data_IF_937563008899
#
_entry.id   IF_937563008899
#
_cell.length_a   1.000
_cell.length_b   1.000
_cell.length_c   1.000
_cell.angle_alpha   90.00
_cell.angle_beta   90.00
_cell.angle_gamma   90.00
#
_symmetry.space_group_name_H-M   'P 1'
#
loop_
_entity.id
_entity.type
_entity.pdbx_description
1 polymer ?
#
# COMPACT_ATOMS: atom_id res chain seq x y z
N UNK A 1 35.82 -37.22 29.15
CA UNK A 1 34.83 -38.16 28.61
C UNK A 1 33.21 -36.99 28.95
N UNK A 2 33.41 -36.20 29.73
CA UNK A 2 32.06 -35.59 29.89
C UNK A 2 31.66 -33.94 29.06
N UNK A 3 32.95 -33.85 28.62
CA UNK A 3 33.18 -32.74 27.89
C UNK A 3 33.27 -33.11 26.29
N UNK A 4 33.18 -34.28 26.20
CA UNK A 4 33.02 -35.01 24.71
C UNK A 4 31.86 -35.09 24.47
N UNK A 5 30.68 -35.88 25.81
CA UNK A 5 29.61 -36.30 25.91
C UNK A 5 28.04 -34.56 25.64
N UNK A 6 29.22 -33.24 26.15
CA UNK A 6 28.42 -32.50 26.58
C UNK A 6 28.32 -31.66 24.98
N UNK A 7 29.47 -31.91 24.29
CA UNK A 7 30.22 -31.44 22.60
C UNK A 7 29.42 -31.96 22.03
N UNK A 8 28.64 -33.48 22.02
CA UNK A 8 28.15 -34.12 20.93
C UNK A 8 26.55 -34.02 21.21
N UNK A 9 25.84 -33.69 22.37
CA UNK A 9 24.98 -32.67 22.96
C UNK A 9 24.37 -31.88 21.77
N UNK A 10 25.30 -30.74 22.49
CA UNK A 10 25.50 -29.28 21.83
C UNK A 10 25.59 -29.21 19.59
N UNK A 11 26.35 -30.16 19.41
CA UNK A 11 26.23 -30.67 17.51
C UNK A 11 25.00 -31.00 17.10
N UNK A 12 24.79 -32.01 17.82
CA UNK A 12 23.06 -32.73 17.80
C UNK A 12 21.90 -31.75 17.45
N UNK A 13 21.98 -31.29 18.71
CA UNK A 13 21.00 -30.08 19.28
C UNK A 13 21.01 -29.08 18.07
N UNK A 14 21.99 -28.30 17.80
CA UNK A 14 22.15 -27.50 16.53
C UNK A 14 21.83 -28.41 15.13
N UNK A 15 22.10 -29.52 15.12
CA UNK A 15 22.06 -29.90 13.55
C UNK A 15 20.35 -29.83 13.31
N UNK A 16 19.11 -30.41 14.87
CA UNK A 16 18.04 -30.59 14.42
C UNK A 16 17.79 -28.99 14.82
N UNK A 17 18.02 -28.04 14.99
CA UNK A 17 17.67 -26.58 15.17
C UNK A 17 17.64 -26.36 13.27
N UNK A 18 18.78 -26.63 12.98
CA UNK A 18 19.23 -26.51 11.17
C UNK A 18 18.07 -26.87 10.38
N UNK A 19 17.84 -28.35 10.80
CA UNK A 19 17.22 -29.04 10.10
C UNK A 19 15.20 -28.66 10.39
N UNK A 20 14.99 -28.15 11.31
CA UNK A 20 13.91 -27.59 11.90
C UNK A 20 13.57 -26.14 10.87
N UNK A 21 15.22 -25.11 10.79
CA UNK A 21 14.76 -24.32 10.19
C UNK A 21 14.49 -24.60 8.40
N UNK A 22 15.37 -25.51 8.04
CA UNK A 22 14.85 -26.03 6.84
C UNK A 22 13.79 -26.66 6.00
N UNK A 23 13.05 -27.08 7.55
CA UNK A 23 11.97 -28.00 7.22
C UNK A 23 10.73 -26.36 7.21
N UNK A 24 10.94 -25.74 7.93
CA UNK A 24 9.75 -24.52 8.15
C UNK A 24 10.25 -23.55 7.06
N UNK A 25 11.67 -23.44 6.48
CA UNK A 25 11.51 -22.69 4.86
C UNK A 25 10.59 -23.88 3.94
N UNK A 26 10.90 -24.71 3.85
CA UNK A 26 11.04 -25.90 2.32
C UNK A 26 9.26 -26.18 2.44
N UNK A 27 8.71 -26.59 3.41
CA UNK A 27 7.35 -27.50 3.67
C UNK A 27 6.15 -26.33 3.20
N UNK A 28 5.42 -26.33 2.19
CA UNK A 28 4.69 -25.78 1.66
C UNK A 28 2.93 -25.59 3.00
N UNK A 29 2.86 -27.15 3.96
CA UNK A 29 1.69 -27.12 4.66
C UNK A 29 1.89 -26.54 5.53
N UNK A 30 1.16 -26.00 6.51
CA UNK A 30 1.53 -25.32 7.56
C UNK A 30 1.35 -26.62 8.85
N UNK A 31 1.08 -27.53 8.57
CA UNK A 31 0.95 -28.95 9.45
C UNK A 31 2.68 -29.28 9.44
N UNK A 32 3.34 -29.58 8.16
CA UNK A 32 4.15 -30.16 8.51
C UNK A 32 5.68 -29.22 8.18
N UNK A 33 5.13 -27.67 8.41
CA UNK A 33 5.76 -26.84 9.20
C UNK A 33 6.23 -26.56 10.63
N UNK A 34 5.37 -26.74 11.60
CA UNK A 34 5.18 -27.04 12.74
C UNK A 34 5.52 -28.37 13.23
N UNK A 35 5.64 -29.39 12.36
CA UNK A 35 6.03 -30.66 12.73
C UNK A 35 7.62 -30.76 12.54
N UNK A 36 8.35 -29.82 11.90
CA UNK A 36 9.87 -29.46 11.41
C UNK A 36 10.12 -28.39 12.57
N UNK A 37 9.28 -27.24 13.18
CA UNK A 37 9.04 -26.69 14.37
C UNK A 37 9.48 -26.45 15.44
N UNK A 38 8.90 -27.85 15.90
CA UNK A 38 8.89 -28.50 17.00
C UNK A 38 9.69 -29.55 17.48
N UNK A 39 10.53 -29.41 16.54
CA UNK A 39 11.64 -30.44 16.84
C UNK A 39 12.71 -29.44 17.00
N UNK A 40 12.86 -27.88 16.57
CA UNK A 40 13.87 -27.16 16.68
C UNK A 40 13.43 -27.07 18.18
N UNK A 41 12.41 -26.95 19.11
CA UNK A 41 12.68 -26.71 20.39
C UNK A 41 13.13 -28.06 21.34
N UNK A 42 12.18 -29.23 20.93
CA UNK A 42 11.96 -29.94 21.88
C UNK A 42 13.77 -30.95 21.54
N UNK A 43 14.29 -31.14 20.71
CA UNK A 43 14.99 -31.73 19.88
C UNK A 43 16.51 -30.71 20.25
N UNK A 44 16.68 -29.66 19.55
CA UNK A 44 17.42 -28.80 19.13
C UNK A 44 17.76 -28.27 20.54
N UNK A 45 16.93 -27.32 20.90
CA UNK A 45 17.34 -26.41 21.97
C UNK A 45 17.39 -27.55 23.26
N UNK A 46 16.41 -28.12 23.31
CA UNK A 46 17.10 -29.39 23.98
C UNK A 46 18.27 -29.96 24.74
N UNK A 47 18.50 -31.00 23.39
CA UNK A 47 20.01 -31.03 23.55
C UNK A 47 21.33 -30.36 23.49
N UNK A 48 21.09 -28.65 23.19
CA UNK A 48 21.90 -27.91 23.43
C UNK A 48 22.26 -27.32 25.03
N UNK A 49 20.87 -27.58 25.59
CA UNK A 49 20.57 -26.80 27.05
C UNK A 49 21.24 -28.34 28.04
N UNK A 50 20.84 -29.14 27.82
CA UNK A 50 21.29 -30.40 28.42
C UNK A 50 22.83 -30.67 28.45
N UNK A 51 23.38 -29.97 26.72
CA UNK A 51 25.11 -29.96 27.08
C UNK A 51 25.48 -28.92 27.39
N UNK A 52 24.46 -27.55 27.48
CA UNK A 52 25.04 -26.61 28.54
C UNK A 52 25.36 -26.79 30.49
N UNK A 53 24.25 -27.32 31.09
CA UNK A 53 24.78 -27.87 31.91
C UNK A 53 26.05 -28.89 32.39
N UNK A 54 26.11 -29.97 31.66
CA UNK A 54 27.11 -30.52 31.56
C UNK A 54 28.48 -29.67 31.33
N UNK A 55 28.71 -28.70 30.43
CA UNK A 55 29.71 -28.29 30.23
C UNK A 55 30.37 -26.98 31.27
N UNK A 56 29.17 -26.37 32.15
CA UNK A 56 29.37 -25.52 33.25
C UNK A 56 29.48 -25.56 34.65
N UNK A 57 28.80 -26.84 35.02
CA UNK A 57 28.68 -27.73 35.83
C UNK A 57 28.17 -26.42 37.69
N UNK A 58 27.76 -25.36 37.32
CA UNK A 58 27.74 -24.59 38.37
C UNK A 58 25.93 -24.83 38.61
N UNK A 59 25.54 -24.19 39.68
CA UNK A 59 24.19 -24.18 39.96
C UNK A 59 23.26 -23.73 39.51
N UNK A 60 23.88 -22.74 39.03
CA UNK A 60 23.16 -21.00 38.79
C UNK A 60 22.92 -21.76 37.07
N UNK A 61 24.02 -22.14 36.21
CA UNK A 61 23.83 -22.33 34.80
C UNK A 61 22.93 -23.48 35.20
N UNK A 62 22.76 -24.59 35.53
CA UNK A 62 21.80 -26.10 35.69
C UNK A 62 20.41 -25.15 36.09
N UNK A 63 20.36 -24.71 37.30
CA UNK A 63 18.98 -24.54 37.57
C UNK A 63 18.24 -23.24 36.35
N UNK A 64 19.08 -22.34 35.93
CA UNK A 64 18.32 -21.75 35.01
C UNK A 64 18.28 -22.78 33.71
N UNK A 65 19.18 -23.28 33.14
CA UNK A 65 19.00 -24.35 32.26
C UNK A 65 17.66 -25.26 32.06
N UNK A 66 17.31 -25.31 32.69
CA UNK A 66 16.52 -26.78 33.47
C UNK A 66 15.02 -25.84 33.77
N UNK A 67 15.35 -24.78 34.09
CA UNK A 67 13.83 -24.29 34.46
C UNK A 67 13.00 -23.50 32.73
N UNK A 68 14.64 -23.57 31.61
CA UNK A 68 13.93 -23.09 30.61
C UNK A 68 13.87 -24.15 29.65
N UNK A 69 13.97 -25.45 30.02
CA UNK A 69 14.04 -27.18 29.24
C UNK A 69 12.75 -27.15 29.74
N UNK A 70 11.70 -27.05 30.96
CA UNK A 70 10.88 -27.65 31.11
C UNK A 70 9.75 -26.44 30.73
N UNK A 71 10.08 -25.27 30.48
CA UNK A 71 9.49 -24.05 29.91
C UNK A 71 9.01 -24.26 28.80
N UNK A 72 10.52 -24.69 27.94
CA UNK A 72 9.95 -25.18 26.66
C UNK A 72 9.30 -26.69 26.21
N UNK A 73 9.33 -27.22 27.22
CA UNK A 73 8.54 -28.51 26.58
C UNK A 73 7.07 -28.24 27.42
N UNK A 74 7.04 -27.44 28.30
CA UNK A 74 4.94 -27.12 28.36
C UNK A 74 4.65 -26.36 27.65
N UNK A 75 5.46 -25.50 26.92
CA UNK A 75 4.53 -23.89 26.18
C UNK A 75 4.77 -24.66 25.01
N UNK A 76 5.30 -25.47 24.35
CA UNK A 76 5.27 -26.49 23.06
C UNK A 76 4.32 -26.65 22.62
N UNK A 77 3.68 -28.03 23.40
CA UNK A 77 2.30 -28.56 23.35
C UNK A 77 1.08 -27.46 23.25
N UNK A 78 1.46 -26.53 24.12
CA UNK A 78 -0.16 -25.79 24.02
C UNK A 78 -0.02 -24.77 22.87
N UNK A 79 0.97 -24.37 22.45
CA UNK A 79 1.16 -23.76 21.03
C UNK A 79 1.40 -23.85 20.04
N UNK A 80 1.49 -25.74 19.35
CA UNK A 80 1.00 -26.77 18.72
C UNK A 80 -0.29 -27.05 18.50
N UNK A 81 -0.78 -27.43 20.04
CA UNK A 81 -2.52 -26.86 19.78
C UNK A 81 -2.98 -26.10 18.92
N UNK A 82 -2.75 -25.10 19.79
CA UNK A 82 -3.84 -24.01 19.10
C UNK A 82 -3.32 -23.57 18.00
N UNK A 83 -2.01 -23.28 17.25
CA UNK A 83 -1.75 -23.08 16.15
C UNK A 83 -2.03 -24.63 15.30
N UNK A 84 -2.04 -25.40 15.47
CA UNK A 84 -2.72 -26.71 14.72
C UNK A 84 -4.41 -26.34 14.55
N UNK A 85 -5.29 -26.38 15.22
CA UNK A 85 -6.20 -25.80 15.35
C UNK A 85 -6.88 -24.90 14.58
N UNK A 86 -6.14 -23.08 14.74
CA UNK A 86 -6.07 -22.27 14.06
C UNK A 86 -5.73 -22.39 12.34
N UNK A 87 -5.20 -23.13 12.37
CA UNK A 87 -4.43 -23.52 10.74
C UNK A 87 -5.38 -24.49 10.30
N UNK A 88 -5.91 -25.77 10.80
CA UNK A 88 -7.21 -26.13 10.20
C UNK A 88 -8.41 -25.74 10.07
N UNK A 89 -8.94 -24.99 11.10
CA UNK A 89 -10.06 -24.57 11.07
C UNK A 89 -10.26 -23.38 10.13
N UNK A 90 -9.32 -22.62 9.74
CA UNK A 90 -8.87 -21.32 8.73
C UNK A 90 -8.85 -22.15 7.32
N UNK A 91 -9.16 -23.44 6.93
CA UNK A 91 -9.07 -24.17 5.54
C UNK A 91 -7.45 -24.46 5.00
N UNK A 92 -6.99 -24.00 5.77
CA UNK A 92 -5.07 -24.31 5.18
C UNK A 92 -4.71 -25.39 4.18
N UNK A 93 -4.04 -25.11 3.33
CA UNK A 93 -3.66 -26.77 2.69
C UNK A 93 -3.58 -27.63 3.33
N UNK A 94 -3.88 -28.97 3.44
CA UNK A 94 -3.48 -30.00 4.50
C UNK A 94 -3.30 -30.50 3.14
N UNK A 95 -1.94 -31.62 3.41
CA UNK A 95 -1.18 -32.69 2.10
C UNK A 95 -1.38 -33.80 3.21
N UNK A 96 -2.51 -33.83 3.45
CA UNK A 96 -2.70 -35.58 4.10
C UNK A 96 -3.52 -36.50 3.46
N UNK A 97 -3.32 -37.58 2.97
CA UNK A 97 -3.90 -38.88 2.36
C UNK A 97 -5.61 -38.92 3.04
N UNK A 98 -5.39 -38.23 4.25
CA UNK A 98 -7.04 -38.40 5.29
C UNK A 98 -7.14 -37.22 5.72
N UNK A 99 -8.12 -36.58 6.50
CA UNK A 99 -8.57 -35.95 7.41
C UNK A 99 -8.91 -36.39 8.43
N UNK A 100 -8.03 -36.40 9.15
CA UNK A 100 -8.47 -36.94 10.40
C UNK A 100 -10.06 -36.36 11.28
N UNK A 101 -9.61 -34.77 11.38
CA UNK A 101 -10.78 -34.03 12.09
C UNK A 101 -11.87 -33.94 11.47
N UNK A 102 -11.68 -33.93 9.90
CA UNK A 102 -13.37 -34.21 8.97
C UNK A 102 -14.35 -34.33 10.07
N UNK A 103 -15.33 -33.65 10.19
CA UNK A 103 -16.79 -33.89 11.38
C UNK A 103 -16.50 -33.52 12.53
N UNK A 104 -15.04 -33.47 13.10
CA UNK A 104 -14.65 -33.06 14.36
C UNK A 104 -14.58 -31.67 14.83
N UNK A 105 -14.21 -30.79 13.77
CA UNK A 105 -13.63 -29.41 13.95
C UNK A 105 -14.51 -28.94 12.68
N UNK A 106 -14.62 -27.77 12.71
CA UNK A 106 -15.17 -27.00 11.66
C UNK A 106 -14.39 -26.56 10.61
N UNK A 107 -13.87 -27.00 9.80
CA UNK A 107 -13.16 -26.46 8.48
C UNK A 107 -13.83 -25.33 7.57
N UNK A 108 -12.66 -24.16 7.13
CA UNK A 108 -13.26 -23.59 5.87
C UNK A 108 -13.17 -23.97 4.89
N UNK A 109 -14.50 -23.97 4.07
CA UNK A 109 -14.38 -24.93 2.62
C UNK A 109 -13.02 -24.55 1.46
N UNK A 110 -12.47 -23.27 2.12
CA UNK A 110 -11.65 -22.36 0.88
C UNK A 110 -10.11 -21.98 1.91
N UNK A 111 -9.02 -22.52 1.64
CA UNK A 111 -8.19 -21.80 2.71
C UNK A 111 -8.79 -20.04 2.87
N UNK A 112 -7.92 -19.26 3.95
CA UNK A 112 -7.97 -18.53 4.21
C UNK A 112 -7.75 -17.39 3.41
N UNK A 113 -6.57 -17.72 2.81
CA UNK A 113 -5.71 -16.71 1.50
C UNK A 113 -6.80 -17.12 0.14
N UNK A 114 -7.45 -17.87 0.10
CA UNK A 114 -8.72 -17.96 -1.12
C UNK A 114 -9.59 -16.77 -0.61
N UNK A 115 -10.17 -17.31 0.87
CA UNK A 115 -11.09 -16.36 1.25
C UNK A 115 -11.07 -15.13 1.15
N UNK A 116 -10.04 -14.79 1.76
CA UNK A 116 -9.25 -12.92 1.71
C UNK A 116 -9.22 -12.97 -0.10
N UNK A 117 -8.50 -13.52 -0.85
CA UNK A 117 -8.50 -12.68 -1.85
C UNK A 117 -10.43 -13.13 -2.56
N UNK A 118 -10.81 -13.71 -2.10
CA UNK A 118 -12.94 -13.68 -2.40
C UNK A 118 -13.06 -13.09 -1.66
N UNK A 119 -12.86 -12.24 -0.54
CA UNK A 119 -13.82 -11.15 0.19
C UNK A 119 -12.79 -9.79 -0.55
N UNK A 120 -11.85 -9.91 -1.05
CA UNK A 120 -10.66 -8.98 -1.58
C UNK A 120 -11.83 -8.56 -2.74
N UNK A 121 -12.14 -9.69 -4.10
CA UNK A 121 -12.98 -9.47 -5.17
C UNK A 121 -14.20 -8.44 -5.03
N UNK A 122 -14.84 -9.38 -3.75
CA UNK A 122 -16.20 -8.80 -3.31
C UNK A 122 -16.01 -7.76 -2.27
N UNK A 123 -15.49 -6.84 -2.51
CA UNK A 123 -15.34 -5.39 -1.70
C UNK A 123 -15.19 -5.50 -0.20
N UNK A 124 -15.14 -6.80 0.21
CA UNK A 124 -15.08 -7.03 1.77
C UNK A 124 -13.49 -7.23 2.59
N UNK A 125 -12.61 -6.30 2.63
CA UNK A 125 -11.90 -6.12 3.42
C UNK A 125 -11.58 -6.76 5.07
N UNK A 126 -10.56 -7.76 5.43
CA UNK A 126 -10.61 -7.97 6.52
C UNK A 126 -9.43 -7.07 7.25
N UNK A 127 -10.02 -6.90 8.82
CA UNK A 127 -8.77 -5.96 9.68
C UNK A 127 -8.05 -4.79 9.52
N UNK A 128 -8.97 -4.21 8.88
CA UNK A 128 -8.52 -2.70 8.44
C UNK A 128 -9.40 -1.76 9.90
N UNK A 129 -10.28 -2.38 9.91
CA UNK A 129 -11.16 -1.80 10.59
C UNK A 129 -10.98 -1.11 11.79
N UNK A 130 -10.44 -2.32 12.63
CA UNK A 130 -10.12 -2.09 14.64
C UNK A 130 -8.93 -0.93 14.46
N UNK A 131 -7.95 -0.91 13.71
CA UNK A 131 -6.78 -0.11 13.92
C UNK A 131 -7.11 1.41 13.05
N UNK A 132 -7.92 1.64 12.08
CA UNK A 132 -8.37 2.43 11.85
C UNK A 132 -9.05 3.45 12.75
N UNK A 133 -10.37 2.16 13.14
CA UNK A 133 -11.44 2.90 14.16
C UNK A 133 -10.52 3.33 15.68
N UNK A 134 -9.59 2.95 16.20
CA UNK A 134 -8.61 3.53 16.93
C UNK A 134 -8.36 4.57 16.65
N UNK A 135 -7.06 4.38 15.51
CA UNK A 135 -6.91 6.15 15.22
C UNK A 135 -7.80 6.95 14.70
N UNK A 136 -8.86 6.29 14.65
CA UNK A 136 -10.14 7.83 14.19
C UNK A 136 -11.08 8.15 15.46
N UNK A 137 -10.59 7.29 16.60
CA UNK A 137 -11.20 7.69 18.01
C UNK A 137 -10.09 8.43 18.65
N UNK A 138 -8.71 8.63 18.43
CA UNK A 138 -7.66 9.46 18.43
C UNK A 138 -8.32 10.86 18.26
N UNK A 139 -8.35 11.00 16.99
CA UNK A 139 -8.34 11.94 15.83
C UNK A 139 -9.58 12.96 16.28
N UNK A 140 -10.87 11.84 16.54
CA UNK A 140 -12.16 12.74 17.13
C UNK A 140 -11.85 13.79 17.93
N UNK A 141 -11.03 13.87 18.62
CA UNK A 141 -11.19 15.00 19.82
C UNK A 141 -9.56 16.09 19.01
N UNK A 142 -8.92 16.32 18.06
CA UNK A 142 -7.95 17.13 18.17
C UNK A 142 -8.10 17.59 16.99
N UNK A 143 -8.96 18.09 16.04
CA UNK A 143 -9.56 18.83 14.78
C UNK A 143 -10.10 20.24 15.33
N UNK A 144 -8.89 21.33 15.32
CA UNK A 144 -9.39 22.82 15.88
C UNK A 144 -10.56 23.20 14.95
N UNK A 145 -11.20 24.12 15.46
CA UNK A 145 -11.97 25.44 14.61
C UNK A 145 -11.87 25.40 12.85
N UNK A 146 -12.41 25.33 11.81
CA UNK A 146 -11.99 25.70 10.45
C UNK A 146 -12.20 27.35 10.21
N UNK A 147 -11.14 27.66 10.40
CA UNK A 147 -11.16 29.66 10.46
C UNK A 147 -11.07 29.92 8.88
N UNK A 148 -11.54 30.86 8.92
CA UNK A 148 -11.92 31.30 7.27
C UNK A 148 -10.68 32.34 7.22
N UNK A 149 -9.91 32.11 6.18
CA UNK A 149 -8.69 33.27 5.34
C UNK A 149 -9.01 34.20 4.55
N UNK A 150 -9.58 35.48 4.29
CA UNK A 150 -9.24 36.45 3.63
C UNK A 150 -7.91 36.47 2.62
N UNK A 151 -7.77 36.68 1.74
CA UNK A 151 -7.01 36.76 0.71
C UNK A 151 -6.06 37.99 0.98
N UNK A 152 -4.94 38.04 1.45
CA UNK A 152 -4.08 39.13 1.50
C UNK A 152 -4.15 40.48 0.79
N UNK A 153 -4.50 41.86 1.33
CA UNK A 153 -4.68 43.12 0.65
C UNK A 153 -3.83 43.39 -0.54
N UNK A 154 -2.70 42.69 -0.45
CA UNK A 154 -1.74 42.94 -1.48
C UNK A 154 -1.14 41.72 -2.14
N UNK A 155 -1.02 41.40 -3.19
CA UNK A 155 -0.73 40.38 -3.67
C UNK A 155 1.23 39.95 -3.62
N UNK A 156 1.03 38.88 -3.13
CA UNK A 156 2.18 38.55 -2.93
C UNK A 156 2.98 38.20 -4.32
N UNK A 157 3.95 38.34 -4.24
CA UNK A 157 5.72 38.25 -5.77
C UNK A 157 5.24 36.83 -6.20
N UNK A 158 5.45 36.75 -7.14
CA UNK A 158 5.47 34.89 -7.96
C UNK A 158 6.77 34.40 -7.31
N UNK A 159 7.56 35.13 -6.90
CA UNK A 159 8.75 34.68 -5.83
C UNK A 159 8.27 34.13 -4.69
N UNK A 160 7.96 34.93 -3.93
CA UNK A 160 7.29 34.67 -2.59
C UNK A 160 6.38 33.34 -2.37
N UNK A 161 5.77 33.60 -3.96
CA UNK A 161 4.69 32.44 -3.75
C UNK A 161 5.29 30.94 -4.52
N UNK A 162 7.14 31.25 -4.57
CA UNK A 162 7.99 29.88 -4.90
C UNK A 162 7.69 29.57 -5.91
N UNK A 163 6.71 29.73 -6.89
CA UNK A 163 6.23 28.90 -8.02
C UNK A 163 6.89 28.29 -9.00
N UNK A 164 7.37 26.99 -8.80
CA UNK A 164 8.19 25.95 -10.04
C UNK A 164 8.04 25.71 -10.97
N UNK A 165 6.34 26.32 -11.22
CA UNK A 165 5.74 25.70 -12.71
C UNK A 165 5.48 26.54 -14.05
N UNK A 166 5.96 26.74 -14.67
CA UNK A 166 5.28 27.13 -16.13
C UNK A 166 3.76 26.75 -15.79
N UNK A 167 2.55 27.60 -15.63
CA UNK A 167 1.56 27.05 -15.62
C UNK A 167 0.74 25.85 -15.96
N UNK A 168 1.34 24.91 -16.47
CA UNK A 168 1.19 23.76 -17.13
C UNK A 168 1.52 22.86 -17.17
N UNK A 169 1.41 21.64 -18.18
CA UNK A 169 1.63 20.30 -18.09
C UNK A 169 2.46 19.99 -19.90
N UNK A 170 2.99 19.54 -20.15
CA UNK A 170 3.49 19.09 -21.88
C UNK A 170 2.71 18.44 -22.23
N UNK A 171 2.00 17.40 -20.87
CA UNK A 171 1.04 16.32 -21.80
C UNK A 171 0.87 15.82 -20.43
N UNK A 172 0.05 14.65 -21.21
CA UNK A 172 -0.93 13.96 -20.04
C UNK A 172 -0.09 12.00 -20.44
N UNK A 173 0.55 11.67 -19.54
CA UNK A 173 1.01 10.33 -19.16
C UNK A 173 -0.15 9.55 -18.29
N UNK A 174 -0.86 8.05 -18.62
CA UNK A 174 -1.40 7.48 -17.57
C UNK A 174 -1.01 6.18 -17.93
N UNK A 175 -1.26 5.50 -16.53
CA UNK A 175 -0.60 3.65 -16.78
C UNK A 175 -2.27 2.91 -16.96
N UNK A 176 -2.12 1.91 -17.74
CA UNK A 176 -3.16 1.22 -18.35
C UNK A 176 -3.06 -0.22 -17.24
N UNK A 177 -4.09 -0.06 -16.41
CA UNK A 177 -3.81 -0.75 -14.71
C UNK A 177 -5.37 -1.53 -14.83
N UNK A 178 -5.30 -2.89 -14.49
CA UNK A 178 -6.64 -3.07 -14.12
C UNK A 178 -6.75 -3.37 -12.43
N UNK A 179 -8.19 -2.95 -11.92
CA UNK A 179 -9.43 -2.80 -12.45
C UNK A 179 -9.56 -1.85 -12.92
N UNK A 180 -10.44 -1.22 -13.54
CA UNK A 180 -11.48 0.46 -13.85
C UNK A 180 -9.94 1.04 -15.01
N UNK A 181 -9.46 0.62 -15.66
CA UNK A 181 -8.47 1.57 -16.09
C UNK A 181 -9.58 2.19 -17.60
N UNK A 182 -10.74 2.33 -17.90
CA UNK A 182 -12.00 3.32 -18.51
C UNK A 182 -11.61 4.85 -17.48
N UNK A 183 -11.80 4.30 -16.09
CA UNK A 183 -12.05 5.51 -15.29
C UNK A 183 -11.09 6.19 -15.11
N UNK A 184 -9.80 5.86 -15.19
CA UNK A 184 -8.46 6.43 -15.08
C UNK A 184 -7.99 6.92 -16.60
N UNK A 185 -8.47 6.81 -17.79
CA UNK A 185 -8.84 6.52 -19.04
C UNK A 185 -9.91 8.33 -19.37
N UNK A 186 -10.54 7.86 -18.89
CA UNK A 186 -11.58 8.70 -19.22
C UNK A 186 -10.96 10.57 -18.81
N UNK A 187 -10.64 10.08 -17.39
CA UNK A 187 -10.05 11.45 -16.66
C UNK A 187 -8.95 11.64 -17.09
N UNK A 188 -7.72 11.25 -18.09
CA UNK A 188 -6.47 11.55 -18.39
C UNK A 188 -7.08 12.49 -19.93
N UNK A 189 -8.25 11.50 -20.76
CA UNK A 189 -8.56 12.09 -22.14
C UNK A 189 -8.97 13.90 -21.50
N UNK A 190 -9.96 14.26 -20.24
CA UNK A 190 -10.60 15.22 -19.64
C UNK A 190 -9.55 15.91 -19.75
N UNK A 191 -8.46 15.81 -18.88
CA UNK A 191 -7.33 16.41 -18.74
C UNK A 191 -6.45 17.24 -19.89
N UNK A 192 -6.30 16.06 -20.33
CA UNK A 192 -5.50 16.36 -21.58
C UNK A 192 -6.03 17.55 -22.65
N UNK A 193 -7.40 16.98 -23.30
CA UNK A 193 -8.01 18.09 -23.76
C UNK A 193 -8.25 19.20 -22.73
N UNK A 194 -8.23 19.39 -21.93
CA UNK A 194 -8.87 20.43 -21.38
C UNK A 194 -7.12 21.51 -21.34
N UNK A 195 -6.48 20.93 -21.15
CA UNK A 195 -4.98 21.89 -21.11
C UNK A 195 -4.67 21.79 -23.41
N UNK A 196 -5.17 21.38 -23.84
CA UNK A 196 -4.62 20.88 -25.03
C UNK A 196 -3.06 19.99 -25.48
N UNK A 197 -2.84 19.40 -24.96
CA UNK A 197 -1.84 18.48 -24.69
C UNK A 197 -1.94 16.94 -24.99
N UNK A 198 -0.62 16.31 -25.34
CA UNK A 198 -0.38 15.30 -26.32
C UNK A 198 -0.90 14.12 -24.79
N UNK A 199 -1.53 13.01 -25.17
CA UNK A 199 -1.86 11.81 -24.25
C UNK A 199 -1.43 11.02 -24.73
N UNK A 200 -0.59 10.01 -23.81
CA UNK A 200 0.35 8.85 -23.93
C UNK A 200 -0.37 7.75 -22.88
N UNK A 201 -0.61 6.69 -22.96
CA UNK A 201 -1.10 5.49 -22.44
C UNK A 201 0.45 4.62 -22.31
N UNK A 202 0.69 4.12 -21.45
CA UNK A 202 1.16 2.96 -20.76
C UNK A 202 0.93 1.87 -20.34
N UNK A 203 1.16 0.72 -21.38
CA UNK A 203 0.06 -0.70 -20.84
C UNK A 203 1.86 -1.46 -20.14
N UNK A 204 1.73 -2.03 -19.02
CA UNK A 204 3.18 -2.54 -18.53
C UNK A 204 2.81 -4.11 -18.50
N UNK A 205 3.04 -5.13 -18.65
CA UNK A 205 3.76 -6.62 -17.78
C UNK A 205 4.72 -6.29 -16.93
N UNK A 206 4.44 -6.49 -15.88
CA UNK A 206 5.42 -6.36 -15.01
C UNK A 206 6.32 -8.23 -14.96
N UNK A 207 7.62 -7.84 -15.32
CA UNK A 207 8.33 -8.92 -15.83
C UNK A 207 8.53 -9.73 -14.49
N UNK A 208 8.82 -8.69 -13.42
CA UNK A 208 9.20 -9.81 -11.96
C UNK A 208 8.35 -10.54 -11.42
N UNK A 209 6.84 -9.69 -11.68
CA UNK A 209 5.65 -10.65 -11.42
C UNK A 209 5.23 -11.97 -12.13
N UNK A 210 5.79 -11.89 -13.48
CA UNK A 210 5.86 -12.99 -14.38
C UNK A 210 6.91 -14.23 -13.81
N UNK A 211 8.00 -13.69 -13.60
CA UNK A 211 9.21 -14.39 -13.14
C UNK A 211 9.01 -15.34 -12.22
N UNK A 212 8.42 -14.46 -10.86
CA UNK A 212 8.48 -14.77 -9.53
C UNK A 212 7.20 -15.52 -9.13
N UNK A 213 6.48 -15.81 -10.51
CA UNK A 213 4.65 -16.35 -9.98
C UNK A 213 5.09 -17.99 -9.98
N UNK A 214 4.54 -18.37 -8.80
CA UNK A 214 4.53 -19.89 -8.57
C UNK A 214 3.35 -20.61 -9.59
N UNK A 215 2.42 -20.15 -10.22
CA UNK A 215 1.61 -21.05 -11.23
C UNK A 215 2.40 -20.29 -12.88
N UNK A 216 2.18 -21.24 -13.54
CA UNK A 216 3.08 -21.43 -14.95
C UNK A 216 2.08 -20.74 -15.89
N UNK A 217 0.68 -20.37 -15.56
CA UNK A 217 -0.45 -19.97 -16.54
C UNK A 217 -0.43 -18.21 -15.98
N UNK A 218 0.46 -17.76 -15.30
CA UNK A 218 0.67 -16.31 -14.69
C UNK A 218 0.87 -15.36 -15.70
N UNK A 219 1.79 -15.64 -16.64
CA UNK A 219 2.06 -14.93 -18.07
C UNK A 219 0.62 -14.68 -18.49
N UNK A 220 -0.25 -15.58 -19.32
CA UNK A 220 -1.70 -15.67 -20.13
C UNK A 220 -2.37 -14.82 -18.86
N UNK A 221 -2.92 -15.17 -17.59
CA UNK A 221 -3.82 -14.75 -17.15
C UNK A 221 -3.33 -12.60 -17.15
N UNK A 222 -2.23 -12.41 -16.23
CA UNK A 222 -1.68 -11.00 -16.40
C UNK A 222 -1.69 -10.37 -18.10
N UNK A 223 -1.52 -11.30 -19.33
CA UNK A 223 -1.89 -11.13 -20.40
C UNK A 223 -3.37 -10.83 -20.90
N UNK A 224 -4.10 -11.33 -20.22
CA UNK A 224 -5.70 -11.59 -20.76
C UNK A 224 -5.97 -10.55 -19.94
N UNK A 225 -6.07 -9.94 -18.43
CA UNK A 225 -6.31 -9.07 -17.71
C UNK A 225 -5.79 -7.75 -18.22
N UNK A 226 -5.05 -7.60 -18.55
CA UNK A 226 -4.26 -6.60 -19.44
C UNK A 226 -5.17 -5.92 -20.67
N UNK A 227 -5.34 -7.17 -21.65
CA UNK A 227 -6.03 -7.09 -23.05
C UNK A 227 -7.35 -6.44 -22.28
N UNK A 228 -7.77 -7.43 -21.22
CA UNK A 228 -9.56 -6.58 -20.89
C UNK A 228 -9.40 -4.73 -20.42
N UNK A 229 -8.21 -4.72 -19.49
CA UNK A 229 -7.83 -2.97 -19.53
C UNK A 229 -7.76 -2.38 -20.59
N UNK A 230 -6.82 -2.77 -21.81
CA UNK A 230 -6.39 -2.07 -23.17
C UNK A 230 -7.78 -1.85 -23.68
N UNK A 231 -8.82 -2.87 -23.54
CA UNK A 231 -9.94 -2.93 -24.67
C UNK A 231 -10.80 -1.80 -23.99
N UNK A 232 -11.24 -1.76 -22.48
CA UNK A 232 -11.43 -0.47 -21.76
C UNK A 232 -11.01 0.95 -21.84
N UNK A 233 -9.57 1.00 -22.37
CA UNK A 233 -8.95 2.38 -22.05
C UNK A 233 -9.84 2.51 -23.69
N UNK A 234 -9.76 1.50 -25.19
CA UNK A 234 -10.09 2.05 -26.50
C UNK A 234 -11.41 2.40 -26.65
N UNK A 235 -12.14 1.68 -25.92
CA UNK A 235 -13.83 1.73 -25.43
C UNK A 235 -14.06 3.66 -25.40
N UNK A 236 -13.16 4.07 -24.02
CA UNK A 236 -13.02 5.59 -24.38
C UNK A 236 -12.36 6.35 -24.97
N UNK A 237 -11.93 5.65 -25.56
CA UNK A 237 -10.36 6.96 -26.24
C UNK A 237 -10.99 6.82 -27.99
N UNK A 238 -12.17 6.14 -28.11
CA UNK A 238 -12.74 5.63 -29.50
C UNK A 238 -13.75 7.38 -29.67
N UNK A 239 -14.06 7.84 -28.05
CA UNK A 239 -14.49 9.25 -28.92
C UNK A 239 -13.57 10.25 -28.21
N UNK A 240 -12.41 10.34 -28.48
CA UNK A 240 -11.35 10.83 -28.36
C UNK A 240 -11.18 11.81 -29.35
N UNK A 241 -10.95 13.12 -29.41
CA UNK A 241 -10.59 13.83 -30.56
C UNK A 241 -9.33 14.14 -31.07
N UNK A 242 -8.23 13.70 -29.75
CA UNK A 242 -6.72 13.81 -29.70
C UNK A 242 -6.47 12.71 -29.89
N UNK A 243 -4.95 12.21 -30.76
CA UNK A 243 -4.31 11.31 -30.58
C UNK A 243 -3.83 10.69 -29.88
N UNK A 244 -3.73 9.10 -29.52
CA UNK A 244 -3.22 8.43 -28.13
C UNK A 244 -2.14 7.70 -28.47
N UNK A 245 -0.94 7.89 -28.11
CA UNK A 245 0.38 7.06 -27.92
C UNK A 245 0.03 5.72 -27.02
N UNK A 246 0.02 4.47 -27.61
CA UNK A 246 -0.20 3.84 -26.30
C UNK A 246 1.61 2.94 -26.60
N UNK A 247 2.11 2.64 -25.63
CA UNK A 247 3.37 1.94 -25.13
C UNK A 247 3.09 0.76 -23.96
N UNK A 248 3.33 -0.72 -25.42
CA UNK A 248 3.15 -1.91 -24.47
C UNK A 248 4.28 -2.52 -24.47
N UNK A 249 4.86 -2.65 -23.28
CA UNK A 249 6.12 -3.49 -22.83
C UNK A 249 6.28 -4.02 -21.71
N UNK A 250 6.81 -5.40 -21.86
CA UNK A 250 7.27 -6.20 -21.03
C UNK A 250 8.49 -5.62 -20.36
N UNK A 251 8.30 -5.04 -18.89
CA UNK A 251 9.59 -4.88 -18.23
C UNK A 251 9.51 -4.73 -16.73
N UNK A 252 10.19 -3.77 -15.95
CA UNK A 252 10.22 -3.15 -15.05
C UNK A 252 9.05 -1.86 -15.08
N UNK A 253 8.29 -1.97 -14.47
CA UNK A 253 6.58 -0.56 -14.67
C UNK A 253 7.54 0.63 -13.73
N UNK A 254 8.60 0.43 -13.03
CA UNK A 254 9.13 2.00 -12.26
C UNK A 254 10.21 2.38 -13.17
N UNK A 255 10.42 1.78 -14.16
CA UNK A 255 11.17 2.13 -15.85
C UNK A 255 10.96 2.91 -16.79
N UNK A 256 9.11 1.85 -16.52
CA UNK A 256 8.70 2.51 -17.90
C UNK A 256 7.24 3.24 -18.05
N UNK A 257 6.93 3.38 -16.82
CA UNK A 257 5.47 3.60 -16.84
C UNK A 257 5.65 5.83 -15.93
N UNK A 258 7.34 6.11 -15.10
CA UNK A 258 7.47 7.30 -15.08
C UNK A 258 7.61 8.26 -15.55
N UNK A 259 7.38 9.56 -16.02
CA UNK A 259 8.53 10.27 -16.72
C UNK A 259 9.77 10.45 -15.69
N UNK A 260 10.77 9.92 -16.38
CA UNK A 260 12.24 10.01 -15.45
C UNK A 260 13.05 11.15 -16.03
N UNK A 261 12.59 12.39 -16.73
CA UNK A 261 13.24 13.60 -17.36
C UNK A 261 12.33 14.80 -16.60
N UNK A 262 12.59 15.82 -15.99
CA UNK A 262 12.07 16.76 -15.10
C UNK A 262 11.47 17.75 -16.77
N UNK A 263 12.20 17.85 -17.53
CA UNK A 263 12.20 18.46 -18.87
C UNK A 263 10.73 18.09 -19.63
N UNK A 264 10.50 16.52 -19.41
CA UNK A 264 9.00 16.27 -20.17
C UNK A 264 7.90 17.13 -19.32
N UNK A 265 8.11 17.77 -18.43
CA UNK A 265 6.57 17.98 -17.60
C UNK A 265 5.69 17.56 -17.93
N UNK A 266 5.16 16.34 -17.72
CA UNK A 266 4.10 15.69 -17.65
C UNK A 266 3.22 15.53 -16.47
N UNK A 267 2.17 15.47 -16.76
CA UNK A 267 0.90 15.34 -15.69
C UNK A 267 0.87 13.27 -15.85
N UNK A 268 1.36 12.38 -14.48
CA UNK A 268 0.61 11.56 -14.26
C UNK A 268 -0.21 11.03 -14.28
N UNK A 269 -0.89 9.84 -14.33
CA UNK A 269 -2.27 9.61 -14.05
C UNK A 269 -2.33 8.22 -13.75
N UNK A 270 -2.62 7.60 -12.90
CA UNK A 270 -2.32 6.79 -12.11
C UNK A 270 -3.82 5.95 -11.58
N UNK A 271 -4.35 4.65 -11.46
CA UNK A 271 -5.95 4.35 -10.59
C UNK A 271 -4.91 4.23 -9.26
N UNK A 272 -5.98 4.57 -8.64
CA UNK A 272 -6.33 4.45 -6.84
C UNK A 272 -6.44 2.74 -6.33
N UNK A 273 -6.92 2.28 -7.64
CA UNK A 273 -6.76 0.69 -6.96
C UNK A 273 -5.89 -0.19 -8.48
N UNK A 274 -5.84 -1.51 -8.39
CA UNK A 274 -5.23 -2.29 -9.08
C UNK A 274 -3.60 -2.11 -8.49
N UNK A 275 -3.05 -3.00 -9.74
CA UNK A 275 -1.80 -3.20 -9.57
C UNK A 275 -0.80 -3.65 -10.66
N UNK A 276 0.12 -3.56 -10.53
CA UNK A 276 0.93 -3.84 -12.25
C UNK A 276 1.23 -5.31 -12.40
N UNK A 277 0.19 -6.41 -11.86
CA UNK A 277 0.24 -7.99 -12.15
C UNK A 277 -0.89 -7.42 -12.91
N UNK A 278 -1.96 -6.38 -12.65
CA UNK A 278 -3.84 -6.28 -13.21
C UNK A 278 -4.76 -7.38 -12.87
N UNK A 279 -4.61 -7.42 -11.16
CA UNK A 279 -5.10 -8.14 -10.31
C UNK A 279 -5.87 -9.60 -10.85
N UNK A 280 -4.42 -9.96 -11.59
CA UNK A 280 -4.30 -11.62 -11.96
C UNK A 280 -4.51 -12.57 -11.12
N UNK A 281 -4.54 -12.41 -9.26
CA UNK A 281 -4.58 -12.97 -8.65
C UNK A 281 -3.35 -14.04 -7.73
N UNK A 282 -2.37 -14.04 -8.98
CA UNK A 282 -1.70 -14.59 -8.36
C UNK A 282 -0.69 -14.32 -6.69
N UNK A 283 -0.38 -15.69 -6.90
CA UNK A 283 0.09 -16.14 -5.56
C UNK A 283 1.78 -15.47 -4.98
N UNK A 284 1.97 -14.02 -5.27
CA UNK A 284 3.26 -14.35 -4.55
C UNK A 284 4.03 -14.66 -3.46
N UNK A 285 5.48 -15.20 -3.11
CA UNK A 285 5.87 -15.47 -2.04
C UNK A 285 5.12 -14.19 -1.05
N UNK A 286 4.86 -14.39 0.22
CA UNK A 286 4.28 -13.51 1.11
C UNK A 286 5.52 -12.29 1.76
N UNK A 287 6.50 -12.60 1.52
CA UNK A 287 7.89 -12.04 2.34
C UNK A 287 8.86 -10.97 1.07
N UNK A 288 8.07 -10.78 -0.41
CA UNK A 288 8.72 -9.87 -0.73
C UNK A 288 7.51 -8.36 -0.53
N UNK A 289 7.66 -7.79 -0.25
CA UNK A 289 6.39 -6.50 -0.07
C UNK A 289 6.93 -5.42 -0.69
N UNK A 290 8.10 -6.00 -1.75
CA UNK A 290 8.52 -5.10 -2.99
C UNK A 290 7.43 -5.21 -4.49
N UNK A 291 7.16 -6.31 -4.99
CA UNK A 291 6.16 -6.60 -5.82
C UNK A 291 4.67 -6.00 -5.43
N UNK A 292 4.34 -5.67 -4.56
CA UNK A 292 2.98 -5.17 -4.29
C UNK A 292 2.98 -3.60 -4.54
N UNK A 293 3.90 -3.31 -4.21
CA UNK A 293 3.90 -1.80 -3.83
C UNK A 293 4.76 -0.71 -5.12
N UNK A 294 5.21 -1.49 -6.32
CA UNK A 294 5.56 -0.92 -7.63
C UNK A 294 4.43 0.29 -7.95
N UNK A 295 3.10 0.33 -7.73
CA UNK A 295 2.37 0.97 -8.03
C UNK A 295 2.61 2.63 -7.20
N UNK A 296 2.53 2.31 -5.88
CA UNK A 296 3.41 3.88 -5.07
C UNK A 296 4.85 4.03 -5.42
N UNK A 297 5.39 3.23 -6.08
CA UNK A 297 6.87 3.65 -5.97
C UNK A 297 6.92 4.25 -7.55
N UNK A 298 6.25 4.26 -8.12
CA UNK A 298 5.91 4.66 -9.78
C UNK A 298 6.02 6.25 -9.41
N UNK A 299 5.34 6.51 -8.65
CA UNK A 299 4.60 8.04 -7.94
C UNK A 299 6.05 8.55 -7.62
N UNK A 300 7.30 8.24 -6.73
CA UNK A 300 8.31 8.61 -6.30
C UNK A 300 9.33 8.51 -6.87
N UNK A 301 9.43 7.74 -8.40
CA UNK A 301 9.96 7.89 -9.36
C UNK A 301 9.62 8.90 -10.58
N UNK A 302 8.59 9.49 -10.94
CA UNK A 302 8.33 10.56 -11.58
C UNK A 302 9.09 11.83 -11.04
N UNK A 303 9.41 12.62 -12.00
CA UNK A 303 9.94 14.16 -11.87
C UNK A 303 8.74 15.19 -11.90
N UNK A 304 7.59 14.57 -12.14
CA UNK A 304 6.54 15.85 -12.03
C UNK A 304 5.36 15.38 -10.98
N UNK A 305 4.25 16.29 -11.12
CA UNK A 305 2.84 15.44 -9.99
C UNK A 305 2.46 13.89 -10.69
N UNK A 306 1.82 13.67 -9.36
CA UNK A 306 1.03 12.62 -10.19
C UNK A 306 -0.20 12.33 -9.22
N UNK A 307 -1.38 12.12 -10.66
CA UNK A 307 -2.99 12.30 -9.72
C UNK A 307 -2.87 10.48 -10.09
N UNK A 308 -3.35 10.29 -8.75
CA UNK A 308 -4.46 8.70 -8.59
C UNK A 308 -5.66 9.67 -8.50
N UNK A 309 -6.29 8.38 -9.80
CA UNK A 309 -7.84 8.88 -10.46
C UNK A 309 -8.51 7.52 -9.10
N UNK A 310 -9.71 8.34 -8.68
CA UNK A 310 -10.30 7.43 -7.96
C UNK A 310 -11.57 6.74 -8.39
N UNK A 311 -12.35 5.93 -7.96
CA UNK A 311 -13.50 4.74 -8.27
C UNK A 311 -14.63 5.98 -8.63
N UNK A 312 -15.12 7.06 -7.77
CA UNK A 312 -15.72 7.58 -8.00
C UNK A 312 -15.18 9.11 -8.14
N UNK A 313 -16.29 9.75 -8.66
CA UNK A 313 -16.12 11.29 -9.01
C UNK A 313 -16.34 12.27 -7.83
N UNK A 314 -15.69 12.54 -7.16
CA UNK A 314 -15.85 13.82 -6.29
C UNK A 314 -16.93 14.75 -6.22
N UNK A 315 -18.03 14.38 -5.14
CA UNK A 315 -19.35 15.15 -5.41
C UNK A 315 -19.34 16.88 -5.00
N UNK A 316 -17.95 17.20 -4.20
CA UNK A 316 -18.15 18.86 -3.99
C UNK A 316 -16.97 19.71 -4.68
N UNK A 317 -17.46 20.72 -5.12
CA UNK A 317 -16.52 21.59 -5.38
C UNK A 317 -15.26 21.97 -4.41
N UNK A 318 -15.04 21.31 -3.47
CA UNK A 318 -14.15 21.53 -2.43
C UNK A 318 -12.57 20.59 -2.55
N UNK A 319 -11.55 21.11 -2.84
CA UNK A 319 -10.30 20.46 -2.59
C UNK A 319 -9.26 20.71 -1.02
N UNK A 320 -9.00 19.43 -0.86
CA UNK A 320 -8.50 19.27 0.12
C UNK A 320 -6.71 19.43 0.74
N UNK A 321 -6.40 19.88 1.29
CA UNK A 321 -4.94 20.36 1.13
C UNK A 321 -4.02 20.06 2.44
N UNK A 322 -3.67 18.51 2.59
CA UNK A 322 -2.60 18.19 3.63
C UNK A 322 -1.07 18.95 3.93
N UNK A 323 -1.35 19.84 4.31
CA UNK A 323 0.19 20.66 5.09
C UNK A 323 1.11 20.24 5.75
N UNK A 324 2.13 19.87 5.47
CA UNK A 324 3.45 19.44 6.44
C UNK A 324 4.10 20.20 7.17
N UNK A 325 4.01 21.43 6.50
CA UNK A 325 4.70 22.85 6.65
C UNK A 325 5.76 23.15 6.14
N UNK A 326 6.21 22.49 4.84
CA UNK A 326 6.88 22.22 3.57
C UNK A 326 5.88 22.98 2.80
N UNK A 327 6.51 23.95 1.55
CA UNK A 327 5.59 24.04 0.44
C UNK A 327 5.60 23.23 -0.43
N UNK A 328 5.85 22.25 -0.60
CA UNK A 328 5.68 21.13 -1.30
C UNK A 328 3.51 21.33 -1.83
N UNK A 329 3.47 21.03 -0.61
CA UNK A 329 1.90 20.64 -1.09
C UNK A 329 1.06 21.80 -1.18
N UNK A 330 1.47 23.21 -0.76
CA UNK A 330 0.99 24.37 -1.37
C UNK A 330 1.34 24.72 -2.90
N UNK A 331 1.91 24.30 -3.05
CA UNK A 331 2.88 24.55 -4.87
C UNK A 331 2.30 23.84 -5.63
N UNK A 332 1.39 22.21 -5.24
CA UNK A 332 1.00 21.28 -5.55
C UNK A 332 -0.58 21.47 -6.01
N UNK A 333 -0.96 22.29 -4.54
CA UNK A 333 -2.21 22.92 -4.68
C UNK A 333 -2.46 23.74 -5.73
N UNK A 334 -1.64 24.88 -5.32
CA UNK A 334 -1.59 25.80 -6.63
C UNK A 334 -1.29 25.97 -7.84
N UNK A 335 -0.71 24.83 -8.10
CA UNK A 335 -0.39 24.31 -9.56
C UNK A 335 -1.83 23.66 -10.10
N UNK A 336 -2.53 22.88 -9.41
CA UNK A 336 -3.37 22.14 -9.48
C UNK A 336 -4.99 23.48 -10.04
N UNK A 337 -4.81 24.41 -8.49
CA UNK A 337 -5.94 25.15 -9.20
C UNK A 337 -5.80 26.07 -10.38
N UNK A 338 -4.23 26.21 -10.74
CA UNK A 338 -4.01 26.66 -12.16
C UNK A 338 -4.24 26.26 -13.09
N UNK A 339 -3.94 25.08 -13.23
CA UNK A 339 -3.97 24.12 -14.34
C UNK A 339 -5.56 23.73 -14.49
N UNK A 340 -6.83 24.24 -13.74
CA UNK A 340 -8.06 23.78 -13.25
C UNK A 340 -7.83 22.20 -13.57
N UNK A 341 -7.28 21.32 -12.59
CA UNK A 341 -7.68 19.54 -12.80
C UNK A 341 -9.30 19.99 -12.22
N UNK A 342 -9.49 20.15 -11.38
CA UNK A 342 -11.09 20.60 -10.61
C UNK A 342 -11.56 22.07 -10.90
N UNK A 343 -12.87 21.59 -10.75
CA UNK A 343 -13.30 22.89 -10.20
C UNK A 343 -13.90 23.53 -9.15
N UNK A 344 -12.69 23.90 -8.57
CA UNK A 344 -12.36 24.24 -7.00
C UNK A 344 -13.83 25.26 -6.74
N UNK A 345 -14.09 25.47 -5.42
CA UNK A 345 -14.94 26.35 -5.38
C UNK A 345 -14.86 26.76 -3.66
N UNK A 346 -14.19 25.82 -3.00
CA UNK A 346 -13.27 26.21 -1.97
C UNK A 346 -12.36 25.40 -1.83
N UNK A 347 -11.65 25.72 -0.68
CA UNK A 347 -10.19 24.81 -0.19
C UNK A 347 -9.93 24.99 1.35
N UNK A 348 -9.71 23.71 1.66
CA UNK A 348 -9.89 23.55 3.09
C UNK A 348 -7.90 22.86 3.12
N UNK A 349 -7.34 23.84 3.96
CA UNK A 349 -5.52 23.66 4.28
C UNK A 349 -5.94 22.69 5.77
N UNK A 350 -5.38 22.11 5.26
CA UNK A 350 -5.62 21.27 6.95
C UNK A 350 -3.95 20.61 7.09
N UNK A 351 -3.30 21.20 8.88
CA UNK A 351 -2.04 20.61 9.09
C UNK A 351 -0.94 22.38 9.93
N UNK A 352 -0.34 22.08 9.81
CA UNK A 352 1.06 22.78 10.27
C UNK A 352 1.24 24.07 9.47
N UNK A 353 0.86 24.98 8.17
CA UNK A 353 1.03 26.01 7.59
C UNK A 353 0.93 26.56 8.10
N UNK A 354 2.19 27.88 8.08
CA UNK A 354 2.55 29.08 8.32
C UNK A 354 1.02 30.28 8.06
N UNK A 355 1.34 31.23 8.72
CA UNK A 355 0.01 32.38 8.25
C UNK A 355 -0.10 32.55 6.68
N UNK A 356 1.57 32.89 6.53
CA UNK A 356 1.98 33.21 5.18
C UNK A 356 1.99 31.89 4.17
N UNK A 357 2.33 30.91 4.46
CA UNK A 357 1.64 30.07 3.86
C UNK A 357 0.33 29.66 2.81
N UNK A 358 -1.04 30.13 3.88
CA UNK A 358 -2.27 29.99 3.83
C UNK A 358 -2.72 31.19 2.86
N UNK A 359 -1.95 32.50 3.35
CA UNK A 359 -2.62 33.64 2.79
C UNK A 359 -2.05 33.64 1.02
N UNK A 360 -0.83 32.87 0.91
CA UNK A 360 -0.24 32.83 -0.46
C UNK A 360 -1.21 31.74 -1.47
N UNK A 361 -1.67 31.07 -0.65
CA UNK A 361 -2.63 30.08 -0.96
C UNK A 361 -4.04 30.40 -1.45
N UNK A 362 -4.01 31.36 -0.86
CA UNK A 362 -5.64 32.06 -0.36
C UNK A 362 -5.72 33.27 -1.97
N UNK A 363 -4.51 33.61 -1.76
CA UNK A 363 -4.45 34.75 -2.88
C UNK A 363 -4.61 34.32 -4.55
N UNK A 364 -4.32 32.61 -4.72
CA UNK A 364 -4.14 31.87 -5.59
C UNK A 364 -5.81 31.58 -5.66
N UNK A 365 -5.99 31.11 -4.68
CA UNK A 365 -7.65 30.58 -4.90
C UNK A 365 -8.28 31.65 -5.31
N UNK A 366 -8.46 32.67 -4.68
CA UNK A 366 -9.64 34.11 -5.06
C UNK A 366 -9.35 34.57 -6.94
N UNK A 367 -8.59 33.97 -7.38
CA UNK A 367 -8.00 34.45 -8.86
C UNK A 367 -9.02 33.21 -9.38
N UNK A 368 -9.42 32.15 -8.84
CA UNK A 368 -10.15 31.11 -9.26
C UNK A 368 -11.99 31.02 -8.60
N UNK A 369 -12.10 32.08 -7.82
CA UNK A 369 -13.17 32.19 -6.99
C UNK A 369 -13.23 31.21 -6.74
N UNK A 370 -12.68 30.76 -5.37
CA UNK A 370 -12.43 29.48 -4.29
C UNK A 370 -12.24 30.01 -2.68
N UNK A 371 -13.00 30.15 -2.20
CA UNK A 371 -12.39 30.25 -0.53
C UNK A 371 -11.78 29.72 0.01
N UNK A 372 -11.36 30.20 1.42
CA UNK A 372 -10.00 29.43 1.85
C UNK A 372 -10.63 29.02 3.48
N UNK A 373 -10.15 27.74 4.14
CA UNK A 373 -10.30 27.47 5.53
C UNK A 373 -9.20 27.02 5.73
N UNK A 374 -8.88 27.13 6.99
CA UNK A 374 -7.31 26.65 7.60
C UNK A 374 -7.90 25.61 8.85
N UNK A 375 -7.48 24.54 8.77
CA UNK A 375 -7.70 23.91 10.03
C UNK A 375 -6.44 23.33 10.46
N UNK A 376 -5.67 24.38 11.79
CA UNK A 376 -4.41 24.17 12.40
C UNK A 376 -4.68 23.05 13.35
N UNK A 377 -3.83 21.73 12.64
CA UNK A 377 -3.59 20.14 13.75
C UNK A 377 -1.91 20.21 13.57
N UNK A 378 -2.04 20.50 15.55
CA UNK A 378 -0.94 20.63 15.96
C UNK A 378 -0.43 19.41 16.05
N UNK A 379 1.39 18.66 15.84
CA UNK A 379 1.50 17.42 15.85
C UNK A 379 0.79 16.09 15.33
N UNK A 380 0.29 16.56 14.34
CA UNK A 380 0.17 15.68 13.59
C UNK A 380 0.94 14.67 12.80
N UNK A 381 1.73 13.39 12.99
CA UNK A 381 2.27 13.27 11.67
C UNK A 381 2.20 12.91 10.44
N UNK A 382 3.37 13.40 9.78
CA UNK A 382 2.68 12.77 8.11
C UNK A 382 2.19 11.78 7.79
N UNK A 383 0.99 11.46 7.26
CA UNK A 383 -0.06 10.87 6.89
C UNK A 383 -1.48 10.63 8.12
N UNK A 384 -1.50 11.46 9.10
CA UNK A 384 -2.27 11.44 9.72
C UNK A 384 -4.20 11.68 8.90
N UNK A 385 -4.57 10.62 9.22
CA UNK A 385 -5.80 10.57 9.37
C UNK A 385 -6.78 11.78 9.30
N UNK A 386 -7.20 12.12 7.66
CA UNK A 386 -8.09 12.94 7.97
C UNK A 386 -9.90 12.60 8.52
N UNK A 387 -10.81 13.27 9.27
CA UNK A 387 -11.92 13.35 9.42
C UNK A 387 -12.89 12.95 8.21
N UNK A 388 -13.75 12.38 8.43
CA UNK A 388 -14.54 11.42 7.12
C UNK A 388 -15.63 12.48 6.61
N UNK A 389 -15.55 13.15 7.48
CA UNK A 389 -16.51 15.19 6.35
C UNK A 389 -15.63 15.54 5.83
N UNK A 390 -14.55 15.04 4.91
CA UNK A 390 -13.83 15.27 3.89
C UNK A 390 -14.06 14.10 2.86
N UNK A 391 -14.47 13.24 3.26
CA UNK A 391 -14.79 12.36 2.45
C UNK A 391 -15.74 12.58 0.72
N UNK A 392 -16.68 13.66 1.18
CA UNK A 392 -17.34 14.48 0.27
C UNK A 392 -15.96 15.52 -0.91
N UNK A 393 -15.25 15.51 -0.77
CA UNK A 393 -14.44 16.66 -1.77
C UNK A 393 -14.17 16.14 -2.47
N UNK A 394 -13.77 17.38 -4.07
CA UNK A 394 -13.40 16.78 -5.41
C UNK A 394 -12.15 16.03 -5.32
N UNK A 395 -11.10 16.51 -4.54
CA UNK A 395 -9.62 15.68 -4.27
C UNK A 395 -8.95 16.01 -3.38
N UNK A 396 -7.78 15.47 -2.72
CA UNK A 396 -7.15 15.27 -1.70
C UNK A 396 -5.58 15.78 -2.32
N UNK A 397 -5.46 17.07 -1.97
CA UNK A 397 -3.61 17.26 -2.27
C UNK A 397 -2.70 16.98 -1.25
N UNK A 398 -1.49 16.09 -1.10
CA UNK A 398 -0.62 15.91 -0.47
C UNK A 398 0.90 15.92 -0.55
N UNK A 399 1.55 16.34 0.27
CA UNK A 399 3.54 16.30 -0.08
C UNK A 399 3.72 14.66 -0.80
N UNK A 400 3.38 13.83 -0.42
CA UNK A 400 4.04 12.56 -0.63
C UNK A 400 2.67 11.27 0.02
N UNK A 401 3.00 10.25 -0.22
CA UNK A 401 1.93 9.25 -0.02
C UNK A 401 2.92 8.84 1.01
N UNK A 402 1.77 8.21 2.21
CA UNK A 402 2.01 7.84 3.45
C UNK A 402 3.52 6.98 3.21
N UNK A 403 4.41 6.59 4.05
CA UNK A 403 5.66 5.24 4.18
C UNK A 403 5.56 3.76 4.30
N UNK A 404 3.95 4.20 5.26
CA UNK A 404 3.55 2.36 5.20
C UNK A 404 2.33 2.26 4.45
N UNK A 405 2.43 2.17 3.44
CA UNK A 405 1.08 1.68 2.91
C UNK A 405 1.08 0.11 2.63
N UNK A 406 1.48 -0.61 3.80
CA UNK A 406 1.87 -1.90 3.49
C UNK A 406 0.28 -2.72 4.03
N UNK A 407 -0.20 -3.31 2.78
CA UNK A 407 -1.56 -4.00 2.34
C UNK A 407 -1.96 -4.24 0.93
N UNK A 408 -1.23 -4.92 0.60
CA UNK A 408 -2.15 -5.68 -0.31
C UNK A 408 -3.93 -5.82 -0.03
N UNK A 409 -4.54 -5.03 -0.55
CA UNK A 409 -6.22 -4.96 -0.19
C UNK A 409 -6.84 -4.04 0.76
N UNK A 410 -5.81 -3.31 1.61
CA UNK A 410 -6.95 -2.05 2.40
C UNK A 410 -6.28 -1.20 0.85
N UNK A 411 -7.78 -0.46 1.45
CA UNK A 411 -7.96 0.47 0.49
C UNK A 411 -7.22 2.05 0.64
N UNK A 412 -5.96 2.00 0.66
CA UNK A 412 -4.78 2.89 1.14
C UNK A 412 -5.71 4.21 1.68
N UNK A 413 -6.11 4.91 0.66
CA UNK A 413 -7.29 5.48 0.66
C UNK A 413 -7.50 5.73 1.68
N UNK A 414 -8.34 4.78 2.85
CA UNK A 414 -8.85 4.72 3.53
C UNK A 414 -7.69 5.30 4.99
N UNK A 415 -6.75 4.89 4.89
CA UNK A 415 -5.25 5.59 5.61
C UNK A 415 -5.44 7.16 5.52
N UNK A 416 -5.97 7.64 4.64
CA UNK A 416 -6.06 8.82 4.22
C UNK A 416 -7.13 9.54 4.52
N UNK A 417 -8.40 9.50 4.03
CA UNK A 417 -10.04 9.59 4.68
C UNK A 417 -10.34 8.47 4.88
N UNK A 418 -11.11 8.12 6.07
CA UNK A 418 -12.38 6.98 5.70
C UNK A 418 -12.96 7.35 4.83
N UNK A 419 -13.41 5.92 4.12
CA UNK A 419 -14.46 5.37 2.40
C UNK A 419 -14.07 7.03 1.79
N UNK A 420 -13.17 7.42 1.39
CA UNK A 420 -12.56 8.13 0.35
C UNK A 420 -12.32 7.18 -0.82
N UNK A 421 -12.86 7.33 -1.76
CA UNK A 421 -12.88 6.97 -3.19
C UNK A 421 -12.04 7.93 -4.45
N UNK A 422 -12.42 9.45 -4.34
CA UNK A 422 -12.19 10.12 -4.97
C UNK A 422 -10.46 10.40 -5.40
N UNK A 423 -10.45 11.38 -5.77
CA UNK A 423 -9.24 11.47 -6.81
C UNK A 423 -7.96 12.06 -5.66
N UNK A 424 -6.76 11.51 -5.42
CA UNK A 424 -5.53 11.94 -5.14
C UNK A 424 -4.54 12.41 -5.79
N UNK A 425 -3.82 13.89 -5.13
CA UNK A 425 -2.92 14.50 -6.08
C UNK A 425 -1.66 14.65 -5.23
N UNK A 426 -0.67 14.14 -5.57
CA UNK A 426 0.77 13.77 -4.95
C UNK A 426 1.97 14.66 -5.52
#
# INVERSE_FOLDING_TARGET
>A
MTALLALALKLVGTGFLVVATVGVLRFEDPFQRMHAATKAGTLGAGLVLLGVMLTKGTMDATVVSFLTLIFLIGTMPVAGHLLGRAAYVSGARLDSREDALAGILPRAPRPLEEREALRFVAGGGFGGGTRVAERQARVKETLVQETPVAPPAERPAPEELDMPFDRGFAGVRFAVIAPHAGLVTRRAIGLARAAGVPLTAVAVIDRDCVENARVPEARDVIKAKLAEAIDEMRRETASAPQPLALAYEEGDPLALIPALSAESRELLVLPTDGWCHHGAGVTFPVFEERLADKLFAVSHRHEGPTLFVGCEAGAGGRLVVMHDGERRAQRLAAWAIATRLWAVESVTVVGSASKDQVEALAAIAADAGAAVTHVRKPKAPAGALLPARYADAAAIVMPALPRRLTGYGTFWQDAIVPGWRGDVLV
#
